data_IF_399468045418
#
_entry.id   IF_399468045418
#
_cell.length_a   1.000
_cell.length_b   1.000
_cell.length_c   1.000
_cell.angle_alpha   90.00
_cell.angle_beta   90.00
_cell.angle_gamma   90.00
#
_symmetry.space_group_name_H-M   'P 1'
#
loop_
_entity.id
_entity.type
_entity.pdbx_description
1 polymer ?
#
# COMPACT_ATOMS: atom_id res chain seq x y z
N UNK A 1 -0.35 -8.74 23.42
CA UNK A 1 1.12 -8.20 23.30
C UNK A 1 1.23 -7.12 22.66
N UNK A 2 1.39 -6.01 23.64
CA UNK A 2 2.02 -4.86 23.37
C UNK A 2 2.79 -4.31 23.25
N UNK A 3 3.54 -4.31 22.26
CA UNK A 3 5.20 -3.89 22.05
C UNK A 3 5.47 -2.17 21.66
N UNK A 4 6.40 -2.01 22.14
CA UNK A 4 6.77 0.23 21.81
C UNK A 4 7.79 -0.32 20.85
N UNK A 5 7.42 0.10 19.78
CA UNK A 5 8.55 0.47 18.74
C UNK A 5 9.29 1.85 18.77
N UNK A 6 10.88 1.39 18.85
CA UNK A 6 11.84 2.32 19.55
C UNK A 6 12.28 3.07 18.18
N UNK A 7 12.74 1.95 16.89
CA UNK A 7 12.57 2.65 15.83
C UNK A 7 12.44 2.03 14.62
N UNK A 8 12.61 2.56 13.49
CA UNK A 8 12.02 2.11 12.26
C UNK A 8 12.31 2.17 11.26
N UNK A 9 12.63 1.06 10.01
CA UNK A 9 13.88 0.99 8.98
C UNK A 9 13.19 0.62 7.33
N UNK A 10 14.02 0.93 6.75
CA UNK A 10 12.82 0.41 5.19
C UNK A 10 14.43 0.54 4.54
N UNK A 11 14.22 -0.86 3.47
CA UNK A 11 15.31 -1.15 2.93
C UNK A 11 14.45 -0.99 1.52
N UNK A 12 15.23 -0.70 0.49
CA UNK A 12 14.73 -1.03 -0.85
C UNK A 12 14.76 -1.44 -2.01
N UNK A 13 16.31 -2.13 -1.65
CA UNK A 13 17.28 -2.93 -2.95
C UNK A 13 16.62 -4.63 -3.16
N UNK A 14 17.16 -5.82 -3.28
CA UNK A 14 16.98 -6.50 -3.76
C UNK A 14 16.14 -7.80 -3.08
N UNK A 15 16.00 -7.06 -1.87
CA UNK A 15 15.05 -7.82 -0.49
C UNK A 15 14.42 -6.85 0.21
N UNK A 16 13.15 -5.84 -0.41
CA UNK A 16 12.98 -4.99 0.38
C UNK A 16 11.78 -5.15 1.46
N UNK A 17 12.51 -4.50 2.44
CA UNK A 17 11.21 -4.93 3.97
C UNK A 17 11.43 -3.77 4.70
N UNK A 18 10.49 -3.76 5.77
CA UNK A 18 10.30 -2.64 6.65
C UNK A 18 11.44 -3.05 8.02
N UNK A 19 11.98 -2.88 8.89
CA UNK A 19 12.17 -3.25 9.91
C UNK A 19 12.04 -2.65 11.25
N UNK A 20 12.01 -3.07 12.00
CA UNK A 20 11.76 -2.15 13.55
C UNK A 20 12.54 -2.91 14.86
N UNK A 21 12.67 -1.96 15.34
CA UNK A 21 13.27 -2.16 17.13
C UNK A 21 12.20 -2.16 18.06
N UNK A 22 11.83 -3.14 18.88
CA UNK A 22 11.14 -2.56 20.02
C UNK A 22 11.54 -3.31 21.41
N UNK A 23 10.32 -2.48 22.23
CA UNK A 23 10.08 -3.15 23.46
C UNK A 23 9.42 -4.27 23.96
N UNK A 24 9.80 -5.64 24.40
CA UNK A 24 8.92 -6.68 24.97
C UNK A 24 8.65 -6.42 26.36
N UNK A 25 7.48 -6.81 26.53
CA UNK A 25 6.67 -6.79 27.92
C UNK A 25 7.42 -7.32 29.38
N UNK A 26 8.70 -7.36 28.47
CA UNK A 26 9.98 -7.29 30.61
C UNK A 26 10.98 -6.22 29.74
N UNK A 27 11.07 -5.35 28.46
CA UNK A 27 11.56 -4.26 28.50
C UNK A 27 12.69 -4.84 27.79
N UNK A 28 12.84 -5.87 27.10
CA UNK A 28 14.15 -6.38 26.13
C UNK A 28 13.98 -5.78 24.90
N UNK A 29 14.76 -5.33 24.62
CA UNK A 29 14.68 -5.04 22.80
C UNK A 29 14.54 -6.23 21.96
N UNK A 30 14.01 -6.70 20.95
CA UNK A 30 13.63 -6.94 20.75
C UNK A 30 13.82 -6.60 18.62
N UNK A 31 14.17 -7.02 17.86
CA UNK A 31 13.83 -6.95 16.82
C UNK A 31 12.91 -7.85 15.60
N UNK A 32 12.53 -7.27 14.66
CA UNK A 32 11.57 -7.83 13.69
C UNK A 32 11.48 -7.42 12.29
N UNK A 33 11.82 -8.21 10.99
CA UNK A 33 11.75 -7.39 9.65
C UNK A 33 10.64 -8.40 9.43
N UNK A 34 10.04 -7.30 8.38
CA UNK A 34 8.82 -7.68 7.35
C UNK A 34 8.96 -7.87 6.11
N UNK A 35 8.87 -8.66 5.29
CA UNK A 35 9.28 -8.61 3.56
C UNK A 35 8.08 -7.88 2.99
N UNK A 36 8.80 -6.94 2.12
CA UNK A 36 7.68 -5.72 1.89
C UNK A 36 7.87 -5.40 0.54
N UNK A 37 7.36 -5.75 -0.29
CA UNK A 37 7.58 -5.47 -1.72
C UNK A 37 6.42 -4.13 -2.07
N UNK A 38 7.59 -2.98 -1.65
CA UNK A 38 7.36 -1.67 -1.79
C UNK A 38 6.81 -1.47 -3.43
N UNK A 39 7.39 -1.44 -4.37
CA UNK A 39 7.28 -1.48 -5.73
C UNK A 39 5.26 -1.69 -5.89
N UNK A 40 4.62 -2.53 -5.04
CA UNK A 40 3.09 -3.02 -5.05
C UNK A 40 2.33 -1.84 -4.63
N UNK A 41 3.01 -1.06 -3.84
CA UNK A 41 1.81 0.02 -3.20
C UNK A 41 2.01 1.19 -4.27
N UNK A 42 1.45 1.83 -4.89
CA UNK A 42 1.04 2.63 -5.95
C UNK A 42 0.31 3.87 -4.35
N UNK A 43 -0.17 3.58 -3.53
CA UNK A 43 -0.81 4.36 -2.71
C UNK A 43 -0.54 4.24 -1.17
N UNK A 44 -0.28 5.27 -0.76
CA UNK A 44 -0.10 5.10 1.14
C UNK A 44 -0.47 4.55 1.85
N UNK A 45 -1.80 4.70 1.59
CA UNK A 45 -3.21 4.33 2.58
C UNK A 45 -3.25 2.79 2.49
N UNK A 46 -2.67 2.53 1.36
CA UNK A 46 -2.82 0.69 1.04
C UNK A 46 -1.61 0.25 1.81
N UNK A 47 -0.15 0.97 1.50
CA UNK A 47 0.45 0.05 1.96
C UNK A 47 0.28 0.32 4.02
N UNK A 48 -0.34 1.98 4.17
CA UNK A 48 -0.40 2.06 5.92
C UNK A 48 -1.58 1.13 6.48
N UNK A 49 -2.82 0.54 5.67
CA UNK A 49 -3.33 -0.35 5.96
C UNK A 49 -3.06 -1.96 6.23
N UNK A 50 -2.12 -2.15 5.18
CA UNK A 50 -1.54 -3.78 5.00
C UNK A 50 -0.65 -3.94 6.57
N UNK A 51 0.25 -2.40 6.72
CA UNK A 51 0.84 -2.50 8.50
C UNK A 51 -0.18 -2.00 9.31
N UNK A 52 -1.21 -1.95 9.52
CA UNK A 52 -2.36 -1.83 10.76
C UNK A 52 -3.00 -3.06 11.20
N UNK A 53 -3.45 -3.85 9.69
CA UNK A 53 -4.02 -4.79 9.78
C UNK A 53 -3.78 -6.25 9.45
N UNK A 54 -2.49 -6.54 8.36
CA UNK A 54 -2.05 -8.14 8.68
C UNK A 54 -0.82 -7.65 9.72
N UNK A 55 -0.66 -6.36 10.16
CA UNK A 55 0.94 -6.50 11.50
C UNK A 55 0.72 -5.89 12.45
N UNK A 56 -1.20 -6.25 12.94
CA UNK A 56 -1.95 -5.19 13.83
C UNK A 56 -0.96 -5.45 15.38
N UNK A 57 -0.69 -7.07 15.66
CA UNK A 57 0.44 -6.77 16.88
C UNK A 57 1.38 -5.84 16.59
N UNK A 58 1.96 -5.65 16.01
CA UNK A 58 2.93 -4.25 15.96
C UNK A 58 2.69 -3.08 15.84
N UNK A 59 2.00 -2.56 15.15
CA UNK A 59 1.64 -1.18 14.01
C UNK A 59 -0.16 -1.54 14.96
N UNK A 60 0.14 -0.76 16.27
CA UNK A 60 -1.31 -0.22 16.90
C UNK A 60 -0.87 1.52 17.35
N UNK A 61 -2.33 1.76 17.81
CA UNK A 61 -2.00 2.77 18.60
C UNK A 61 -1.28 3.05 20.07
N UNK A 62 -1.16 1.65 20.36
CA UNK A 62 -0.43 1.36 21.53
C UNK A 62 1.13 1.46 21.35
N UNK A 63 1.42 0.83 20.56
CA UNK A 63 2.86 0.52 19.84
C UNK A 63 3.26 1.46 18.84
N UNK A 64 3.14 3.04 18.49
CA UNK A 64 3.60 3.62 17.58
C UNK A 64 2.52 4.57 17.46
N UNK A 65 3.04 5.86 17.34
CA UNK A 65 1.99 6.87 16.91
C UNK A 65 1.75 7.08 15.92
N UNK A 66 0.65 7.24 15.64
CA UNK A 66 -0.19 6.59 13.84
C UNK A 66 0.52 7.75 12.79
N UNK A 67 0.33 9.23 13.11
CA UNK A 67 1.19 9.79 12.37
C UNK A 67 2.86 9.75 12.42
N UNK A 68 3.25 9.79 12.80
CA UNK A 68 4.65 9.20 13.05
C UNK A 68 4.95 7.62 12.17
N UNK A 69 3.64 6.78 12.00
CA UNK A 69 3.83 5.69 11.08
C UNK A 69 2.79 5.96 9.32
N UNK A 70 2.11 6.60 9.51
CA UNK A 70 1.48 7.86 8.06
C UNK A 70 2.97 8.22 7.44
N UNK A 71 3.50 9.22 8.37
CA UNK A 71 4.74 9.80 7.78
C UNK A 71 6.23 8.84 7.24
N UNK A 72 6.89 8.36 8.15
CA UNK A 72 7.29 7.08 7.60
C UNK A 72 6.97 6.79 6.30
N UNK A 73 5.54 5.83 6.04
CA UNK A 73 5.06 5.47 4.87
C UNK A 73 5.15 6.41 4.04
N UNK A 74 4.64 7.40 4.25
CA UNK A 74 4.87 8.26 2.51
C UNK A 74 6.62 8.60 2.46
N UNK A 75 7.18 8.73 3.35
CA UNK A 75 8.32 8.23 2.96
C UNK A 75 8.91 7.35 2.04
N UNK A 76 8.15 6.15 2.56
CA UNK A 76 8.84 5.19 1.88
C UNK A 76 8.40 5.13 0.07
N UNK A 77 7.05 5.28 0.02
CA UNK A 77 6.49 5.44 -1.17
C UNK A 77 6.76 6.13 -2.43
N UNK A 78 7.47 7.64 -1.75
CA UNK A 78 8.52 8.72 -2.22
C UNK A 78 10.05 8.51 -2.71
N UNK A 79 10.51 7.25 -1.80
CA UNK A 79 11.88 6.69 -2.49
C UNK A 79 11.83 5.30 -2.51
N UNK A 80 10.23 4.78 -3.19
CA UNK A 80 10.75 3.07 -3.76
C UNK A 80 10.76 3.33 -5.10
N UNK A 81 11.65 2.72 -5.29
CA UNK A 81 11.64 2.62 -6.97
C UNK A 81 10.36 1.97 -7.72
N UNK A 82 10.30 3.18 -8.72
CA UNK A 82 8.72 2.89 -9.45
C UNK A 82 9.19 2.08 -10.26
N UNK A 83 8.79 0.56 -10.22
CA UNK A 83 8.84 -0.43 -11.11
C UNK A 83 8.75 -0.36 -12.78
N UNK A 84 9.47 -0.38 -13.70
CA UNK A 84 9.25 0.26 -15.19
C UNK A 84 8.15 -1.55 -15.44
N UNK A 85 6.80 -1.12 -15.42
CA UNK A 85 6.26 -2.47 -16.24
C UNK A 85 6.62 -2.90 -17.39
N UNK A 86 7.61 -2.08 -18.49
CA UNK A 86 7.64 -2.90 -20.01
C UNK A 86 8.87 -3.81 -19.99
N UNK A 87 9.67 -3.71 -17.98
CA UNK A 87 10.38 -5.03 -18.10
C UNK A 87 10.15 -6.24 -17.05
N UNK A 88 8.97 -5.46 -16.32
CA UNK A 88 8.15 -6.45 -15.38
C UNK A 88 8.53 -7.97 -15.87
N UNK A 89 8.41 -9.10 -14.94
CA UNK A 89 7.96 -10.69 -15.34
C UNK A 89 6.85 -10.75 -14.91
N UNK A 90 6.02 -11.66 -16.18
CA UNK A 90 4.99 -12.25 -15.73
C UNK A 90 4.26 -12.40 -14.14
N UNK A 91 4.88 -12.61 -13.23
CA UNK A 91 4.69 -12.55 -11.80
C UNK A 91 4.52 -11.71 -11.11
N UNK A 92 5.05 -10.84 -11.47
CA UNK A 92 5.12 -9.55 -10.82
C UNK A 92 3.99 -9.05 -11.31
N UNK A 93 3.49 -8.83 -12.75
CA UNK A 93 2.19 -8.45 -13.60
C UNK A 93 1.07 -9.19 -12.61
N UNK A 94 1.12 -10.31 -12.16
CA UNK A 94 -0.14 -10.95 -12.20
C UNK A 94 0.16 -10.45 -10.19
N UNK A 95 0.93 -10.04 -9.65
CA UNK A 95 0.53 -9.97 -8.90
C UNK A 95 0.27 -8.24 -8.64
N UNK A 96 0.89 -7.43 -9.50
CA UNK A 96 -0.06 -6.52 -9.12
C UNK A 96 -1.17 -6.07 -9.80
N UNK A 97 -2.04 -7.27 -10.96
CA UNK A 97 -2.94 -7.42 -10.76
C UNK A 97 -4.32 -7.72 -9.76
N UNK A 98 -3.54 -8.18 -9.04
CA UNK A 98 -3.99 -8.67 -7.76
C UNK A 98 -3.99 -7.70 -6.87
N UNK A 99 -3.02 -6.95 -6.26
CA UNK A 99 -3.09 -5.82 -6.01
C UNK A 99 -4.09 -4.49 -6.07
N UNK A 100 -4.15 -4.38 -7.52
CA UNK A 100 -5.04 -3.27 -8.05
C UNK A 100 -6.91 -3.88 -7.60
N UNK A 101 -6.85 -5.46 -8.37
CA UNK A 101 -7.99 -5.99 -7.54
C UNK A 101 -8.49 -5.81 -6.27
N UNK A 102 -7.34 -5.93 -5.28
CA UNK A 102 -7.63 -5.75 -3.99
C UNK A 102 -7.86 -4.48 -3.70
N UNK A 103 -6.74 -3.43 -4.07
CA UNK A 103 -7.32 -1.87 -3.91
C UNK A 103 -8.67 -1.34 -4.50
N UNK A 104 -9.11 -2.00 -5.46
CA UNK A 104 -10.39 -1.58 -6.27
C UNK A 104 -11.60 -2.47 -5.34
N UNK A 105 -11.63 -3.41 -4.65
CA UNK A 105 -12.59 -3.78 -3.43
C UNK A 105 -12.56 -3.16 -2.46
N UNK A 106 -11.49 -2.53 -2.08
CA UNK A 106 -11.72 -1.71 -0.58
C UNK A 106 -12.09 -0.53 -1.07
N UNK A 107 -11.86 -0.07 -2.30
CA UNK A 107 -12.19 1.68 -2.14
C UNK A 107 -13.55 1.43 -3.19
N UNK A 108 -14.81 0.40 -3.81
CA UNK A 108 -15.62 0.35 -3.98
C UNK A 108 -16.67 0.49 -3.01
N UNK A 109 -17.32 1.38 -3.83
CA UNK A 109 -18.44 1.56 -2.64
C UNK A 109 -19.55 0.58 -2.94
N UNK A 110 -20.34 -0.10 -2.07
CA UNK A 110 -21.13 -1.08 -2.37
C UNK A 110 -22.82 -0.52 -1.98
N UNK A 111 -23.76 -1.23 -2.57
CA UNK A 111 -24.97 -1.21 -2.16
C UNK A 111 -25.37 -1.40 -0.60
N UNK A 112 -25.50 -0.03 0.21
CA UNK A 112 -26.05 0.50 1.63
C UNK A 112 -24.36 1.25 2.47
N UNK A 113 -23.53 1.74 1.72
CA UNK A 113 -22.32 2.66 1.41
C UNK A 113 -23.22 4.11 1.65
N UNK A 114 -22.42 5.32 2.24
CA UNK A 114 -22.97 6.01 2.31
C UNK A 114 -22.31 7.07 0.97
N UNK A 115 -22.94 7.26 -0.31
CA UNK A 115 -23.14 7.72 -1.01
C UNK A 115 -23.02 6.81 -2.58
N UNK A 116 -23.60 5.63 -2.18
CA UNK A 116 -23.66 4.64 -3.32
C UNK A 116 -25.03 4.99 -4.21
N UNK A 117 -24.59 4.89 -5.00
CA UNK A 117 -25.47 5.48 -6.74
C UNK A 117 -25.48 4.27 -7.08
N UNK A 118 -27.03 3.71 -6.87
CA UNK A 118 -27.48 2.75 -8.13
C UNK A 118 -27.68 2.80 -9.54
N UNK A 119 -27.40 4.19 -10.30
CA UNK A 119 -27.65 4.74 -11.28
C UNK A 119 -26.38 5.44 -11.49
N UNK A 120 -24.90 4.49 -12.04
CA UNK A 120 -23.63 5.88 -12.09
C UNK A 120 -23.93 5.88 -13.91
N UNK A 121 -24.36 6.98 -13.89
CA UNK A 121 -24.06 7.46 -15.56
C UNK A 121 -22.62 8.54 -15.49
N UNK A 122 -21.99 8.09 -16.23
CA UNK A 122 -20.09 8.33 -16.94
C UNK A 122 -20.66 9.23 -18.12
N UNK A 123 -20.94 10.41 -18.25
CA UNK A 123 -20.82 10.64 -19.92
C UNK A 123 -19.65 11.20 -20.13
N UNK A 124 -18.47 10.69 -20.72
CA UNK A 124 -17.60 10.81 -21.53
C UNK A 124 -17.59 11.83 -22.47
N UNK A 125 -17.17 13.16 -22.74
CA UNK A 125 -16.91 13.65 -23.53
C UNK A 125 -16.12 13.33 -24.68
N UNK A 126 -16.48 12.72 -25.42
CA UNK A 126 -15.91 12.21 -26.86
C UNK A 126 -15.24 13.57 -27.39
N UNK A 127 -14.03 14.32 -27.43
CA UNK A 127 -13.23 14.67 -27.68
C UNK A 127 -13.10 14.72 -29.36
N UNK A 128 -14.45 15.88 -30.15
CA UNK A 128 -14.17 15.36 -31.98
C UNK A 128 -13.13 15.40 -32.57
N UNK A 129 -11.85 15.59 -31.95
CA UNK A 129 -10.91 15.41 -32.62
C UNK A 129 -10.20 13.91 -32.14
N UNK A 130 -10.57 13.31 -31.60
CA UNK A 130 -10.08 12.04 -31.07
C UNK A 130 -10.60 11.13 -32.09
N UNK A 131 -11.43 11.31 -33.71
CA UNK A 131 -12.05 10.69 -34.43
C UNK A 131 -11.18 10.28 -35.34
N UNK A 132 -9.54 10.17 -35.30
CA UNK A 132 -8.77 10.17 -36.69
C UNK A 132 -7.58 9.25 -36.16
N UNK A 133 -7.96 8.00 -35.89
CA UNK A 133 -6.42 7.08 -36.57
C UNK A 133 -7.16 5.72 -37.16
N UNK A 134 -7.00 5.45 -38.38
CA UNK A 134 -7.76 4.24 -39.33
C UNK A 134 -7.94 2.72 -38.65
N UNK A 135 -9.03 2.33 -38.89
CA UNK A 135 -9.21 1.23 -38.46
C UNK A 135 -9.73 0.46 -40.19
N UNK A 136 -8.66 0.73 -40.64
CA UNK A 136 -8.97 -0.32 -42.24
C UNK A 136 -6.85 -0.60 -42.26
#
# INVERSE_FOLDING_TARGET
MTVKITRLGAKFGSSPSVSIEYLDENNKYQYKRFDVAFSYFSNKDALYQTFVTDYEMYFNKDSIDQNKLKKFIQNIIEKSPKLDLGKAKKEDIDRFKDQMNKEFEMNVIKPGDPGYQDDVRVDFDVNPNDVNEDWD
#
